data_IF_869387098377
#
_entry.id   IF_869387098377
#
_cell.length_a   1.000
_cell.length_b   1.000
_cell.length_c   1.000
_cell.angle_alpha   90.00
_cell.angle_beta   90.00
_cell.angle_gamma   90.00
#
_symmetry.space_group_name_H-M   'P 1'
#
loop_
_entity.id
_entity.type
_entity.pdbx_description
1 polymer ?
#
# COMPACT_ATOMS: atom_id res chain seq x y z
N UNK A 1 10.12 23.03 13.41
CA UNK A 1 8.39 23.42 12.37
C UNK A 1 8.77 22.55 11.06
N UNK A 2 7.99 22.08 10.51
CA UNK A 2 7.78 21.02 9.61
C UNK A 2 7.75 21.36 8.24
N UNK A 3 9.13 21.81 7.58
CA UNK A 3 10.11 21.95 6.21
C UNK A 3 9.09 21.41 4.60
N UNK A 4 8.53 20.18 5.29
CA UNK A 4 7.48 19.88 3.99
C UNK A 4 6.67 20.53 3.41
N UNK A 5 5.84 21.18 4.13
CA UNK A 5 5.06 21.91 3.84
C UNK A 5 5.17 23.51 3.02
N UNK A 6 6.48 23.72 3.02
CA UNK A 6 7.35 24.65 2.21
C UNK A 6 7.24 24.35 0.90
N UNK A 7 7.71 23.04 0.70
CA UNK A 7 6.82 22.39 -0.84
C UNK A 7 5.68 22.55 -1.16
N UNK A 8 4.66 22.51 -0.39
CA UNK A 8 3.20 22.90 -1.23
C UNK A 8 2.70 24.37 -1.51
N UNK A 9 2.08 23.89 -2.85
CA UNK A 9 1.38 25.18 -3.83
C UNK A 9 0.01 25.14 -3.11
N UNK A 10 -0.66 24.93 -2.35
CA UNK A 10 -1.57 25.08 -1.87
C UNK A 10 -1.98 24.40 -0.51
N UNK A 11 -2.66 24.94 0.91
CA UNK A 11 -2.78 24.22 2.27
C UNK A 11 -4.30 23.25 1.76
N UNK A 12 -3.91 21.73 1.92
CA UNK A 12 -4.83 20.78 1.37
C UNK A 12 -5.29 20.25 2.57
N UNK A 13 -4.75 20.46 4.20
CA UNK A 13 -5.15 20.23 5.35
C UNK A 13 -6.19 20.09 5.56
N UNK A 14 -7.05 21.61 5.16
CA UNK A 14 -7.93 21.28 6.28
C UNK A 14 -9.32 20.46 5.41
N UNK A 15 -9.16 20.10 3.97
CA UNK A 15 -10.26 19.30 3.02
C UNK A 15 -9.79 18.11 3.44
N UNK A 16 -8.69 17.43 3.51
CA UNK A 16 -8.15 16.02 4.72
C UNK A 16 -8.68 15.99 5.88
N UNK A 17 -8.82 17.13 6.63
CA UNK A 17 -9.45 17.00 7.97
C UNK A 17 -11.12 16.63 7.92
N UNK A 18 -12.24 16.84 6.95
CA UNK A 18 -13.12 17.15 6.63
C UNK A 18 -13.71 15.60 7.40
N UNK A 19 -14.84 15.53 7.87
CA UNK A 19 -15.30 14.59 8.59
C UNK A 19 -16.15 13.07 7.72
N UNK A 20 -16.00 13.63 6.23
CA UNK A 20 -16.83 12.85 5.70
C UNK A 20 -16.20 11.69 5.19
N UNK A 21 -14.24 11.76 5.37
CA UNK A 21 -13.51 10.15 5.47
C UNK A 21 -12.98 9.87 6.68
N UNK A 22 -13.46 9.27 7.51
CA UNK A 22 -12.64 9.68 8.64
C UNK A 22 -11.71 8.75 9.02
N UNK A 23 -11.08 7.71 7.66
CA UNK A 23 -10.06 6.95 7.65
C UNK A 23 -8.48 8.27 7.23
N UNK A 24 -8.72 8.72 6.30
CA UNK A 24 -8.47 10.14 5.71
C UNK A 24 -8.31 10.94 7.16
N UNK A 25 -8.94 11.67 7.25
CA UNK A 25 -8.86 12.41 8.93
C UNK A 25 -8.22 11.99 9.83
N UNK A 26 -8.09 10.49 10.45
CA UNK A 26 -7.69 9.93 11.31
C UNK A 26 -5.96 10.01 10.70
N UNK A 27 -5.92 9.41 9.97
CA UNK A 27 -4.26 9.35 9.22
C UNK A 27 -3.50 10.81 9.20
N UNK A 28 -4.33 11.31 8.87
CA UNK A 28 -3.83 13.45 8.33
C UNK A 28 -3.76 13.38 9.85
N UNK A 29 -4.28 13.33 10.58
CA UNK A 29 -4.07 14.21 12.19
C UNK A 29 -2.88 13.45 13.21
N UNK A 30 -2.75 11.94 12.59
CA UNK A 30 -2.00 11.31 13.64
C UNK A 30 -0.35 11.29 12.69
N UNK A 31 -0.84 11.22 11.12
CA UNK A 31 0.73 10.76 10.33
C UNK A 31 1.33 12.31 9.87
N UNK A 32 0.58 13.09 9.84
CA UNK A 32 0.98 14.69 9.21
C UNK A 32 1.03 15.59 10.14
N UNK A 33 0.46 15.49 10.82
CA UNK A 33 0.18 16.51 12.42
C UNK A 33 0.92 16.12 13.49
N UNK A 34 1.02 14.49 13.56
CA UNK A 34 1.71 13.99 14.78
C UNK A 34 0.59 14.16 16.02
N UNK A 35 -0.10 14.25 15.99
CA UNK A 35 -0.89 13.83 16.92
C UNK A 35 -1.14 12.64 17.50
N UNK A 36 -1.06 12.89 19.28
CA UNK A 36 -0.81 11.46 19.75
C UNK A 36 -1.98 10.69 19.54
N UNK A 37 -2.07 9.30 20.32
CA UNK A 37 -3.35 8.21 19.94
C UNK A 37 -4.29 8.68 20.76
N UNK A 38 -3.69 9.31 22.00
CA UNK A 38 -4.98 9.34 23.20
C UNK A 38 -5.82 10.94 22.49
N UNK A 39 -5.18 12.21 21.74
CA UNK A 39 -6.03 12.97 21.30
C UNK A 39 -7.56 12.80 21.00
N UNK A 40 -8.60 13.78 21.73
CA UNK A 40 -9.76 13.76 20.72
C UNK A 40 -10.37 13.29 19.86
N UNK A 41 -9.64 13.82 19.19
CA UNK A 41 -10.13 13.80 17.42
C UNK A 41 -8.97 12.74 16.57
N UNK A 42 -8.22 12.17 17.06
CA UNK A 42 -7.28 11.30 16.35
C UNK A 42 -8.62 9.68 17.10
N UNK A 43 -9.25 9.74 18.45
CA UNK A 43 -9.55 8.99 18.44
C UNK A 43 -10.98 9.07 17.95
N UNK A 44 -11.61 9.93 17.86
CA UNK A 44 -12.84 9.90 17.46
C UNK A 44 -13.07 10.09 16.03
N UNK A 45 -12.22 9.99 15.32
CA UNK A 45 -11.86 9.54 13.89
C UNK A 45 -11.60 8.19 13.65
N UNK A 46 -10.90 7.71 14.30
CA UNK A 46 -11.04 6.05 14.28
C UNK A 46 -11.86 5.40 14.63
N UNK A 47 -12.95 6.00 15.70
CA UNK A 47 -14.24 4.89 16.06
C UNK A 47 -14.98 5.18 15.11
N UNK A 48 -15.05 6.61 14.04
CA UNK A 48 -15.72 6.76 13.32
C UNK A 48 -15.23 5.83 11.45
N UNK A 49 -14.05 5.53 11.28
CA UNK A 49 -14.19 4.35 10.21
C UNK A 49 -15.01 3.07 10.31
N UNK A 50 -15.17 1.93 11.13
CA UNK A 50 -16.09 1.81 11.00
C UNK A 50 -17.36 1.68 10.30
N UNK A 51 -17.87 3.03 10.65
CA UNK A 51 -19.09 3.51 10.22
C UNK A 51 -19.07 4.04 9.52
N UNK A 52 -18.02 4.18 8.16
CA UNK A 52 -17.68 4.81 6.71
C UNK A 52 -18.65 4.07 5.55
N UNK A 53 -19.19 4.90 4.88
CA UNK A 53 -20.19 4.00 3.75
C UNK A 53 -19.14 2.85 3.25
N UNK A 54 -17.84 2.99 2.61
CA UNK A 54 -17.10 2.37 2.54
C UNK A 54 -16.92 0.68 3.24
N UNK A 55 -16.75 0.77 4.53
CA UNK A 55 -16.43 0.11 5.32
C UNK A 55 -17.09 -0.98 5.27
N UNK A 56 -18.52 -0.36 5.66
CA UNK A 56 -20.02 -1.19 5.79
C UNK A 56 -20.18 -1.60 5.07
N UNK A 57 -20.26 -0.98 3.31
CA UNK A 57 -20.51 -2.25 2.19
C UNK A 57 -19.62 -3.17 2.21
N UNK A 58 -18.23 -2.89 2.42
CA UNK A 58 -16.95 -3.92 1.84
C UNK A 58 -17.53 -5.48 3.34
N UNK A 59 -18.01 -5.16 4.14
CA UNK A 59 -18.03 -5.82 5.38
C UNK A 59 -19.70 -6.29 5.30
N UNK A 60 -20.27 -5.81 4.59
CA UNK A 60 -21.74 -6.37 4.49
C UNK A 60 -21.78 -7.35 3.36
N UNK A 61 -20.96 -6.97 2.17
CA UNK A 61 -20.77 -8.02 1.15
C UNK A 61 -20.24 -9.16 1.34
N UNK A 62 -19.21 -9.61 2.44
CA UNK A 62 -18.82 -10.94 2.90
C UNK A 62 -19.63 -12.25 2.96
N UNK A 63 -19.38 -12.74 2.25
CA UNK A 63 -20.30 -14.06 1.93
C UNK A 63 -19.69 -14.92 3.48
N UNK A 64 -21.29 -16.18 3.66
CA UNK A 64 -21.15 -17.03 4.43
C UNK A 64 -20.09 -17.64 5.18
N UNK A 65 -19.27 -17.77 4.06
CA UNK A 65 -17.86 -18.75 3.70
C UNK A 65 -16.49 -18.02 4.08
N UNK A 66 -16.80 -16.13 4.82
CA UNK A 66 -15.97 -15.79 4.42
C UNK A 66 -14.99 -14.78 3.61
N UNK A 67 -15.55 -15.64 2.35
CA UNK A 67 -15.08 -14.47 1.14
C UNK A 67 -15.68 -13.27 0.59
N UNK A 68 -15.57 -13.09 -0.44
CA UNK A 68 -15.99 -11.33 -1.44
C UNK A 68 -16.44 -11.94 -2.99
N UNK A 69 -15.87 -13.29 -3.02
CA UNK A 69 -16.93 -13.55 -4.65
C UNK A 69 -17.84 -14.27 -4.56
N UNK A 70 -18.36 -14.62 -5.94
CA UNK A 70 -20.14 -14.88 -6.02
C UNK A 70 -19.71 -16.89 -5.45
N UNK A 71 -18.31 -17.39 -5.73
CA UNK A 71 -18.09 -18.42 -5.55
C UNK A 71 -16.34 -18.50 -5.38
N UNK A 72 -15.77 -19.71 -4.04
CA UNK A 72 -14.65 -19.15 -3.69
C UNK A 72 -13.73 -19.36 -5.16
N UNK A 73 -13.08 -18.48 -5.28
CA UNK A 73 -12.24 -18.01 -6.41
C UNK A 73 -10.98 -18.33 -5.88
N UNK A 74 -9.95 -19.01 -6.69
CA UNK A 74 -8.82 -18.94 -6.18
C UNK A 74 -7.74 -18.50 -7.31
N UNK A 75 -8.51 -17.77 -8.36
CA UNK A 75 -7.55 -16.83 -9.30
C UNK A 75 -7.71 -15.12 -8.56
N UNK A 76 -6.56 -14.70 -9.48
CA UNK A 76 -6.23 -13.40 -9.31
C UNK A 76 -7.21 -12.19 -10.06
N UNK A 77 -7.27 -11.24 -9.99
CA UNK A 77 -7.50 -10.70 -8.58
C UNK A 77 -8.86 -11.36 -7.81
N UNK A 78 -8.95 -11.74 -6.27
CA UNK A 78 -9.61 -11.87 -5.78
C UNK A 78 -10.24 -10.74 -5.05
N UNK A 79 -11.78 -10.92 -5.10
CA UNK A 79 -12.34 -9.82 -4.04
C UNK A 79 -12.13 -9.93 -2.94
N UNK A 80 -12.03 -11.42 -2.07
CA UNK A 80 -11.55 -11.27 -0.93
C UNK A 80 -9.90 -10.70 -0.51
N UNK A 81 -8.82 -10.63 -1.70
CA UNK A 81 -7.95 -10.45 -1.58
C UNK A 81 -8.51 -8.45 -1.47
N UNK A 82 -8.92 -7.74 -2.38
CA UNK A 82 -9.05 -6.54 -2.56
C UNK A 82 -10.03 -6.61 -1.45
N UNK A 83 -10.89 -6.75 -0.99
CA UNK A 83 -11.19 -6.20 0.34
C UNK A 83 -10.67 -6.09 1.62
N UNK A 84 -9.81 -6.92 1.98
CA UNK A 84 -8.77 -6.78 3.06
C UNK A 84 -7.83 -5.91 2.52
N UNK A 85 -7.16 -5.49 1.59
CA UNK A 85 -6.38 -4.80 1.26
C UNK A 85 -7.02 -3.27 1.50
N UNK A 86 -8.11 -3.06 1.12
CA UNK A 86 -8.56 -1.64 1.41
C UNK A 86 -9.05 -1.65 2.78
N UNK A 87 -9.87 -2.91 3.42
CA UNK A 87 -10.08 -2.45 4.90
C UNK A 87 -8.51 -2.04 5.62
N UNK A 88 -7.57 -3.31 4.88
CA UNK A 88 -6.20 -2.98 5.79
C UNK A 88 -5.59 -1.20 5.64
N UNK A 89 -5.81 -0.88 4.39
CA UNK A 89 -5.22 0.20 3.72
C UNK A 89 -6.17 1.76 4.99
N UNK A 90 -7.89 1.07 4.60
CA UNK A 90 -8.61 2.29 6.06
C UNK A 90 -8.64 2.37 7.60
N UNK A 91 -7.17 1.22 7.93
CA UNK A 91 -7.10 1.55 9.05
C UNK A 91 -8.46 0.52 10.33
N UNK A 92 -9.06 -0.40 9.53
CA UNK A 92 -10.17 -1.07 10.39
C UNK A 92 -9.39 -2.04 10.90
N UNK A 93 -10.03 -1.88 12.46
CA UNK A 93 -9.35 -3.02 13.17
C UNK A 93 -9.93 -4.31 13.08
N UNK A 94 -9.13 -5.40 13.34
CA UNK A 94 -9.59 -6.90 12.92
C UNK A 94 -10.71 -7.00 13.85
N UNK A 95 -11.70 -8.24 13.03
CA UNK A 95 -13.02 -8.49 13.32
C UNK A 95 -12.92 -9.66 13.01
N UNK A 96 -14.34 -10.54 13.75
CA UNK A 96 -14.50 -11.55 13.09
C UNK A 96 -14.28 -11.86 11.61
N UNK A 97 -15.02 -11.06 10.76
CA UNK A 97 -15.07 -10.79 9.37
C UNK A 97 -13.88 -11.12 8.80
N UNK A 98 -12.99 -10.09 9.43
CA UNK A 98 -11.59 -9.76 8.76
C UNK A 98 -10.80 -11.27 9.24
N UNK A 99 -10.86 -11.98 10.28
CA UNK A 99 -10.29 -13.38 10.54
C UNK A 99 -10.46 -14.35 10.09
N UNK A 100 -11.96 -14.39 9.34
CA UNK A 100 -12.44 -15.21 8.36
C UNK A 100 -12.08 -15.01 7.15
N UNK A 101 -11.73 -13.67 6.53
CA UNK A 101 -11.35 -13.77 5.53
C UNK A 101 -9.43 -13.84 5.68
N UNK A 102 -8.78 -13.50 5.95
CA UNK A 102 -7.96 -13.47 6.28
C UNK A 102 -7.01 -15.55 6.42
N UNK A 103 -8.21 -15.59 7.22
CA UNK A 103 -7.79 -17.36 6.83
C UNK A 103 -8.48 -18.39 5.50
N UNK A 104 -9.14 -17.64 5.05
CA UNK A 104 -8.98 -17.91 3.40
C UNK A 104 -7.84 -17.77 2.62
N UNK A 105 -7.44 -16.62 2.64
CA UNK A 105 -5.92 -16.15 1.78
C UNK A 105 -4.94 -17.28 2.40
N UNK A 106 -4.90 -17.29 3.69
CA UNK A 106 -3.77 -18.28 4.00
C UNK A 106 -4.01 -19.56 3.63
N UNK A 107 -5.23 -20.15 3.85
CA UNK A 107 -5.72 -21.62 2.86
C UNK A 107 -5.66 -21.86 1.45
N UNK A 108 -5.91 -20.83 0.88
CA UNK A 108 -5.92 -20.47 -1.08
C UNK A 108 -4.76 -19.98 -1.46
N UNK A 109 -4.02 -19.19 -0.80
CA UNK A 109 -2.70 -18.17 -1.72
C UNK A 109 -1.28 -18.15 -0.99
N UNK A 110 -1.38 -19.22 0.33
CA UNK A 110 -0.27 -19.20 0.81
C UNK A 110 0.62 -20.94 0.36
N UNK A 111 1.59 -20.65 -0.41
CA UNK A 111 2.18 -21.69 -0.90
C UNK A 111 3.11 -22.17 0.07
N UNK A 112 3.65 -23.66 -0.14
CA UNK A 112 4.59 -24.69 0.79
C UNK A 112 5.85 -24.01 1.35
N UNK A 113 6.10 -23.29 0.88
CA UNK A 113 7.55 -22.25 0.79
C UNK A 113 7.22 -21.16 1.43
N UNK A 114 6.06 -20.80 2.35
CA UNK A 114 5.93 -19.91 3.18
C UNK A 114 5.23 -18.15 2.37
N UNK A 115 5.53 -18.65 1.12
CA UNK A 115 5.43 -17.42 0.06
C UNK A 115 3.69 -17.31 -0.15
N UNK A 116 3.72 -16.20 -0.90
CA UNK A 116 2.23 -16.38 -1.56
C UNK A 116 1.90 -16.43 -2.88
N UNK A 117 0.90 -16.59 -3.93
CA UNK A 117 0.75 -17.08 -4.73
C UNK A 117 -0.88 -16.42 -5.50
N UNK A 118 -1.01 -15.84 -6.18
CA UNK A 118 -2.81 -15.30 -6.66
C UNK A 118 -3.05 -16.16 -7.20
N UNK A 119 -2.95 -17.62 -8.24
CA UNK A 119 -3.49 -18.53 -8.59
C UNK A 119 -3.38 -19.63 -7.92
N UNK A 120 -3.77 -19.58 -6.74
CA UNK A 120 -3.76 -20.63 -5.63
C UNK A 120 -2.32 -21.22 -5.11
N UNK A 121 -2.81 -22.16 -4.36
CA UNK A 121 -1.45 -22.73 -3.24
C UNK A 121 -0.45 -23.67 -3.81
N UNK A 122 -1.02 -24.46 -5.09
CA UNK A 122 -0.07 -25.45 -5.96
C UNK A 122 0.51 -24.45 -6.94
N UNK A 123 0.34 -23.41 -7.50
CA UNK A 123 1.04 -22.51 -8.41
C UNK A 123 2.22 -21.84 -7.56
N UNK A 124 3.57 -21.72 -8.09
CA UNK A 124 4.23 -20.60 -8.42
C UNK A 124 4.03 -19.52 -7.15
N UNK A 125 5.02 -19.33 -6.83
CA UNK A 125 4.81 -17.95 -5.23
C UNK A 125 5.58 -16.87 -6.39
N UNK A 126 5.12 -15.41 -6.08
CA UNK A 126 5.34 -14.19 -7.36
C UNK A 126 5.66 -13.12 -5.93
N UNK A 127 6.76 -12.80 -6.17
CA UNK A 127 7.10 -11.67 -5.29
C UNK A 127 6.55 -10.64 -5.17
N UNK A 128 6.20 -9.74 -5.99
CA UNK A 128 4.85 -8.92 -5.79
C UNK A 128 3.59 -9.17 -5.03
N UNK A 129 3.09 -10.27 -5.15
CA UNK A 129 2.05 -10.47 -4.38
C UNK A 129 2.36 -10.59 -3.24
N UNK A 130 3.44 -11.63 -2.79
CA UNK A 130 4.12 -11.88 -1.24
C UNK A 130 3.88 -10.84 -0.02
N UNK A 131 5.03 -9.07 -1.11
CA UNK A 131 5.10 -8.31 -0.46
C UNK A 131 3.69 -7.27 -0.15
N UNK A 132 2.90 -7.65 -1.00
CA UNK A 132 1.60 -7.05 -0.90
C UNK A 132 0.56 -7.93 0.14
N UNK A 133 0.81 -9.41 -0.17
CA UNK A 133 0.19 -9.81 1.84
C UNK A 133 0.79 -9.74 2.57
N UNK A 134 1.92 -9.63 2.78
CA UNK A 134 2.71 -9.18 3.81
C UNK A 134 2.15 -7.30 4.34
N UNK A 135 2.33 -6.29 3.14
CA UNK A 135 1.41 -5.82 3.79
C UNK A 135 -0.13 -5.46 4.16
N UNK A 136 -0.63 -5.89 3.72
CA UNK A 136 -2.22 -6.37 4.02
C UNK A 136 -2.19 -6.64 5.35
N UNK A 137 -1.59 -8.42 5.74
CA UNK A 137 -1.89 -8.67 6.94
C UNK A 137 -0.98 -7.92 7.90
N UNK A 138 0.14 -6.88 8.01
CA UNK A 138 0.89 -6.13 8.94
C UNK A 138 -0.54 -5.28 9.60
N UNK A 139 -1.07 -3.99 8.56
CA UNK A 139 -2.06 -3.88 8.79
C UNK A 139 -2.97 -4.25 9.25
N UNK A 140 -3.70 -4.99 9.08
CA UNK A 140 -4.63 -6.04 9.83
C UNK A 140 -4.14 -6.89 10.87
N UNK A 141 -3.05 -6.19 11.34
CA UNK A 141 -2.44 -7.05 13.00
C UNK A 141 -2.29 -8.76 12.65
N UNK A 142 -1.64 -8.89 11.97
CA UNK A 142 -0.65 -10.03 12.05
C UNK A 142 0.37 -10.44 11.91
N UNK A 143 1.18 -9.35 12.06
CA UNK A 143 2.70 -9.35 12.15
C UNK A 143 3.31 -10.60 12.87
N UNK A 144 2.79 -11.00 14.02
CA UNK A 144 2.85 -11.74 15.16
C UNK A 144 2.37 -13.02 14.60
N UNK A 145 1.74 -13.53 13.15
CA UNK A 145 1.52 -14.68 13.09
C UNK A 145 2.15 -15.38 12.47
N UNK A 146 2.47 -17.06 12.66
CA UNK A 146 3.85 -17.34 12.42
C UNK A 146 3.68 -17.38 10.89
N UNK A 147 3.11 -17.20 10.18
CA UNK A 147 2.79 -17.88 8.99
C UNK A 147 3.08 -16.57 8.18
N UNK A 148 3.11 -15.73 8.68
CA UNK A 148 3.71 -14.37 8.41
C UNK A 148 5.01 -14.06 8.17
N UNK A 149 5.36 -14.61 9.78
CA UNK A 149 7.04 -14.52 9.91
C UNK A 149 7.88 -15.45 9.30
N UNK A 150 6.99 -16.73 9.18
CA UNK A 150 7.65 -17.60 7.70
C UNK A 150 7.73 -17.03 6.59
N UNK A 151 6.36 -16.54 6.09
CA UNK A 151 6.20 -15.77 4.82
C UNK A 151 7.42 -14.57 4.79
N UNK A 152 7.86 -13.78 5.67
CA UNK A 152 8.65 -12.68 5.96
C UNK A 152 10.08 -12.97 5.40
N UNK A 153 10.35 -14.54 6.28
CA UNK A 153 11.40 -15.09 6.00
C UNK A 153 11.94 -15.90 5.21
N UNK A 154 11.14 -16.18 4.35
CA UNK A 154 11.42 -16.81 3.32
C UNK A 154 11.38 -15.96 2.25
N UNK A 155 10.78 -14.83 2.39
CA UNK A 155 10.67 -13.54 1.07
C UNK A 155 12.08 -12.63 0.93
N UNK A 156 12.51 -12.77 2.26
CA UNK A 156 14.00 -12.21 2.31
C UNK A 156 15.03 -13.30 1.29
N UNK A 157 15.31 -15.08 1.63
CA UNK A 157 15.76 -15.67 1.18
C UNK A 157 15.28 -15.70 -0.71
N UNK A 158 14.38 -15.69 -1.11
CA UNK A 158 13.71 -15.45 -2.31
C UNK A 158 13.91 -14.46 -2.94
N UNK A 159 14.23 -13.42 -2.75
CA UNK A 159 14.66 -11.74 -2.82
C UNK A 159 16.08 -12.27 -3.55
N UNK A 160 17.07 -12.69 -1.98
CA UNK A 160 18.51 -12.82 -2.51
C UNK A 160 19.22 -13.63 -3.92
N UNK A 161 17.77 -14.67 -4.34
CA UNK A 161 17.73 -15.93 -4.91
C UNK A 161 17.74 -15.37 -6.34
N UNK A 162 16.70 -14.44 -6.51
CA UNK A 162 15.89 -13.47 -7.52
C UNK A 162 16.63 -11.61 -7.26
N UNK A 163 17.87 -11.87 -7.25
CA UNK A 163 18.17 -10.09 -7.01
C UNK A 163 18.04 -9.17 -8.23
N UNK A 164 17.67 -9.96 -9.73
CA UNK A 164 17.21 -9.63 -11.27
C UNK A 164 15.70 -9.34 -11.17
N UNK A 165 14.78 -9.49 -10.16
CA UNK A 165 13.55 -9.59 -9.76
C UNK A 165 12.25 -10.51 -11.26
N UNK A 166 12.68 -10.81 -12.12
CA UNK A 166 12.66 -11.34 -13.01
C UNK A 166 11.50 -12.11 -13.02
N UNK A 167 10.46 -12.02 -14.14
CA UNK A 167 9.32 -12.49 -13.49
C UNK A 167 8.85 -12.96 -14.97
N UNK A 168 8.12 -13.97 -14.52
CA UNK A 168 7.41 -15.15 -15.54
C UNK A 168 6.44 -14.39 -16.53
N UNK A 169 5.46 -13.50 -16.09
CA UNK A 169 4.20 -12.87 -16.39
C UNK A 169 5.13 -11.52 -17.08
N UNK A 170 6.19 -10.78 -16.63
CA UNK A 170 6.73 -9.88 -17.61
C UNK A 170 8.15 -10.18 -18.60
N UNK A 171 7.39 -11.72 -19.06
CA UNK A 171 8.75 -12.06 -20.18
C UNK A 171 10.24 -12.13 -19.32
N UNK A 172 10.64 -12.64 -18.07
CA UNK A 172 11.41 -12.60 -17.46
C UNK A 172 12.39 -10.85 -17.18
N UNK A 173 11.89 -10.65 -17.41
CA UNK A 173 12.06 -9.05 -16.95
C UNK A 173 12.07 -8.34 -15.90
N UNK A 174 12.82 -7.29 -15.46
CA UNK A 174 13.07 -7.16 -13.84
C UNK A 174 11.57 -6.83 -13.93
N UNK A 175 10.80 -6.97 -12.66
CA UNK A 175 9.37 -6.58 -12.08
C UNK A 175 9.60 -5.61 -11.01
N UNK A 176 9.21 -4.22 -11.16
CA UNK A 176 9.55 -3.10 -10.21
C UNK A 176 8.04 -3.32 -9.36
N UNK A 177 6.76 -3.65 -9.58
CA UNK A 177 6.22 -4.06 -8.80
C UNK A 177 6.73 -4.82 -7.73
N UNK A 178 7.74 -6.15 -7.99
CA UNK A 178 8.45 -6.82 -6.70
C UNK A 178 8.97 -5.85 -5.89
N UNK A 179 9.87 -5.03 -6.42
CA UNK A 179 10.35 -4.07 -5.46
C UNK A 179 9.40 -3.32 -4.55
N UNK A 180 8.50 -2.28 -5.27
CA UNK A 180 7.52 -1.89 -4.71
C UNK A 180 6.63 -2.29 -2.90
N UNK A 181 5.97 -3.55 -4.06
CA UNK A 181 5.17 -4.55 -2.81
C UNK A 181 6.51 -5.06 -1.78
N UNK A 182 7.65 -4.93 -1.73
CA UNK A 182 8.54 -5.70 -1.27
C UNK A 182 8.91 -4.49 0.07
N UNK A 183 9.37 -3.29 -0.70
CA UNK A 183 9.34 -2.33 0.47
C UNK A 183 8.20 -1.95 1.23
N UNK A 184 7.00 -2.08 0.96
CA UNK A 184 5.88 -1.88 1.53
C UNK A 184 5.66 -2.72 1.99
N UNK A 185 5.75 -4.36 2.02
CA UNK A 185 5.84 -5.16 2.85
C UNK A 185 6.68 -5.55 3.66
N UNK A 186 7.72 -5.24 4.04
CA UNK A 186 9.02 -4.83 4.94
C UNK A 186 8.45 -3.65 5.50
N UNK A 187 7.90 -2.29 5.07
CA UNK A 187 7.33 -0.85 5.93
C UNK A 187 6.53 -1.57 7.25
N UNK A 188 5.27 -2.50 6.50
CA UNK A 188 4.29 -2.92 7.76
C UNK A 188 4.67 -3.86 8.61
N UNK A 189 5.51 -4.39 8.72
CA UNK A 189 6.11 -5.60 9.70
C UNK A 189 6.77 -4.82 10.61
N UNK A 190 7.09 -5.40 11.78
CA UNK A 190 8.57 -5.27 12.48
C UNK A 190 9.95 -5.57 11.70
N UNK A 191 11.05 -4.20 12.35
CA UNK A 191 12.39 -4.03 11.47
C UNK A 191 12.42 -6.07 11.67
N UNK A 192 13.40 -6.00 10.59
CA UNK A 192 13.95 -7.21 9.92
C UNK A 192 15.26 -7.11 9.49
N UNK A 193 16.13 -6.78 10.83
CA UNK A 193 17.61 -6.46 10.60
C UNK A 193 18.42 -7.38 8.95
N UNK A 194 17.86 -8.82 9.02
CA UNK A 194 17.97 -9.62 7.82
C UNK A 194 17.59 -9.22 6.28
N UNK A 195 17.09 -8.54 6.29
CA UNK A 195 16.19 -7.94 5.18
C UNK A 195 17.33 -6.49 4.71
N UNK A 196 18.11 -6.07 5.58
CA UNK A 196 18.65 -5.16 5.33
C UNK A 196 19.20 -4.73 3.99
N UNK A 197 20.55 -5.67 3.32
CA UNK A 197 20.98 -5.74 1.90
C UNK A 197 19.94 -5.92 0.72
N UNK A 198 18.85 -7.10 1.08
CA UNK A 198 17.56 -7.05 -0.09
C UNK A 198 17.03 -5.40 -0.19
N UNK A 199 16.93 -5.02 0.81
CA UNK A 199 15.82 -3.55 0.57
C UNK A 199 16.81 -2.51 0.20
N UNK A 200 18.25 -2.36 0.68
CA UNK A 200 19.53 -1.34 -0.27
C UNK A 200 19.00 -2.22 -1.55
N UNK A 201 18.89 -2.89 -1.93
CA UNK A 201 19.38 -3.45 -3.14
C UNK A 201 17.69 -2.94 -4.15
N UNK A 202 16.57 -3.35 -3.76
CA UNK A 202 15.22 -3.12 -3.94
C UNK A 202 15.47 -1.64 -3.97
N UNK A 203 16.11 -0.71 -3.42
CA UNK A 203 15.95 0.38 -3.74
C UNK A 203 16.55 1.25 -4.84
N UNK A 204 17.55 0.75 -4.55
CA UNK A 204 18.73 0.83 -5.63
C UNK A 204 18.11 0.63 -7.29
N UNK A 205 17.52 -0.30 -7.42
CA UNK A 205 16.64 -0.84 -8.38
C UNK A 205 15.79 0.14 -8.75
N UNK A 206 14.86 0.42 -7.72
CA UNK A 206 13.83 2.08 -7.94
C UNK A 206 14.51 3.12 -8.36
N UNK A 207 15.56 3.35 -7.79
CA UNK A 207 16.23 4.77 -8.21
C UNK A 207 17.33 4.67 -9.17
N UNK A 208 17.49 3.71 -9.57
CA UNK A 208 18.23 4.14 -11.26
C UNK A 208 17.54 3.57 -12.47
N UNK A 209 15.98 3.15 -12.35
CA UNK A 209 15.06 2.75 -13.34
C UNK A 209 15.04 4.20 -13.78
N UNK A 210 14.97 3.85 -15.43
CA UNK A 210 14.28 4.88 -16.26
C UNK A 210 12.27 4.68 -16.45
N UNK A 211 12.05 5.15 -15.39
CA UNK A 211 10.32 5.55 -15.39
C UNK A 211 10.11 6.09 -16.89
N UNK A 212 8.63 5.83 -17.62
CA UNK A 212 8.59 6.86 -18.75
C UNK A 212 7.45 6.97 -17.92
N UNK A 213 7.39 8.90 -17.86
CA UNK A 213 6.26 9.27 -17.89
C UNK A 213 5.65 10.14 -18.58
N UNK A 214 6.35 9.89 -19.93
CA UNK A 214 5.98 10.76 -20.95
C UNK A 214 4.87 9.53 -21.92
N UNK A 215 4.57 8.52 -22.03
CA UNK A 215 4.05 7.57 -22.34
C UNK A 215 2.16 7.85 -22.26
N UNK A 216 1.54 7.56 -23.59
CA UNK A 216 0.12 7.82 -23.23
C UNK A 216 -0.58 7.29 -21.97
N UNK A 217 0.26 6.26 -21.65
CA UNK A 217 -0.49 5.70 -20.58
C UNK A 217 -0.61 6.20 -19.14
N UNK A 218 1.17 6.69 -19.44
CA UNK A 218 1.64 7.16 -18.00
C UNK A 218 1.52 6.19 -16.72
N UNK A 219 2.00 4.53 -16.65
CA UNK A 219 1.53 3.78 -15.83
C UNK A 219 1.89 3.85 -14.19
N UNK A 220 3.06 4.73 -14.28
CA UNK A 220 3.83 5.04 -12.74
C UNK A 220 2.89 6.68 -12.33
N UNK A 221 2.02 7.03 -13.01
CA UNK A 221 1.21 8.02 -12.60
C UNK A 221 -0.07 7.89 -12.63
N UNK A 222 -0.32 6.55 -12.65
CA UNK A 222 -1.90 6.12 -12.42
C UNK A 222 -2.07 6.05 -11.03
N UNK A 223 -2.31 7.31 -10.18
CA UNK A 223 -2.23 6.98 -8.49
C UNK A 223 -3.64 6.34 -8.32
N UNK A 224 -4.01 5.42 -7.34
CA UNK A 224 -5.26 4.43 -7.60
C UNK A 224 -5.76 4.51 -5.93
N UNK A 225 -6.84 4.38 -5.60
CA UNK A 225 -7.19 3.58 -4.12
C UNK A 225 -7.97 1.95 -4.70
N UNK A 226 -7.60 1.75 -3.53
CA UNK A 226 -6.03 1.04 -2.74
C UNK A 226 -4.95 1.31 -3.40
N UNK A 227 -4.10 1.75 -2.98
CA UNK A 227 -2.49 1.82 -3.03
C UNK A 227 -2.04 1.11 -3.79
N UNK A 228 -1.76 1.49 -5.42
CA UNK A 228 -1.56 0.83 -6.38
C UNK A 228 0.30 0.20 -6.42
N UNK A 229 1.05 -0.16 -7.51
CA UNK A 229 2.24 -0.12 -7.85
C UNK A 229 2.77 1.38 -8.83
N UNK A 230 2.61 2.15 -7.82
CA UNK A 230 2.78 3.90 -8.42
C UNK A 230 3.37 4.24 -7.97
N UNK A 231 4.09 5.70 -8.32
CA UNK A 231 5.02 6.42 -8.09
C UNK A 231 5.17 6.75 -6.62
N UNK A 232 3.92 7.05 -6.08
CA UNK A 232 3.92 7.51 -4.65
C UNK A 232 4.05 6.36 -3.91
N UNK A 233 3.71 4.87 -4.17
CA UNK A 233 3.78 3.71 -3.39
C UNK A 233 6.08 3.68 -3.28
N UNK A 234 6.25 3.65 -4.43
CA UNK A 234 7.91 3.70 -4.74
C UNK A 234 8.30 4.79 -3.83
N UNK A 235 8.08 6.10 -3.80
CA UNK A 235 8.99 6.88 -2.81
C UNK A 235 8.25 7.03 -1.16
N UNK A 236 6.91 6.59 -0.90
CA UNK A 236 6.61 6.31 0.62
C UNK A 236 7.58 5.06 1.27
N UNK A 237 8.00 3.76 -0.17
CA UNK A 237 8.76 2.75 0.64
C UNK A 237 10.37 3.51 0.52
N UNK A 238 10.47 4.18 -0.36
CA UNK A 238 12.20 4.30 -0.45
C UNK A 238 12.38 5.69 0.93
N UNK A 239 11.45 6.57 1.10
CA UNK A 239 10.79 7.12 2.25
C UNK A 239 11.50 6.74 3.75
N UNK A 240 10.80 5.61 3.87
CA UNK A 240 10.27 4.85 5.04
C UNK A 240 11.98 4.15 5.30
N UNK A 241 12.27 3.55 4.52
CA UNK A 241 14.22 3.27 4.51
C UNK A 241 15.01 4.17 4.44
N UNK A 242 14.86 5.63 4.63
CA UNK A 242 16.10 6.23 4.73
C UNK A 242 16.54 6.74 3.45
N UNK A 243 15.73 6.49 2.70
CA UNK A 243 16.45 6.78 0.91
C UNK A 243 15.92 8.12 0.36
N UNK A 244 15.23 9.46 1.34
CA UNK A 244 14.69 10.25 0.62
C UNK A 244 15.85 11.70 0.65
N UNK A 245 17.29 10.89 0.94
CA UNK A 245 18.44 12.01 0.86
C UNK A 245 19.39 11.64 -0.42
N UNK A 246 18.25 10.31 -0.97
CA UNK A 246 19.55 10.33 -2.13
C UNK A 246 19.22 11.34 -3.42
N UNK A 247 20.18 12.10 -4.33
CA UNK A 247 19.82 13.21 -5.24
C UNK A 247 18.91 12.66 -6.25
N UNK A 248 18.54 11.10 -6.74
CA UNK A 248 17.97 10.31 -7.25
C UNK A 248 16.25 10.20 -7.37
N UNK A 249 16.56 10.26 -5.61
CA UNK A 249 14.91 10.31 -5.25
C UNK A 249 13.77 11.66 -5.09
N UNK A 250 14.73 13.04 -5.17
CA UNK A 250 14.89 14.29 -5.20
C UNK A 250 14.27 14.68 -7.20
N UNK A 251 14.73 13.67 -7.93
CA UNK A 251 13.97 14.14 -9.08
C UNK A 251 12.65 13.12 -9.38
N UNK A 252 12.30 11.96 -8.85
CA UNK A 252 11.35 11.22 -8.72
C UNK A 252 9.91 11.93 -7.74
N UNK A 253 10.42 12.78 -6.63
CA UNK A 253 9.35 13.37 -6.23
C UNK A 253 9.55 14.75 -6.77
N UNK A 254 9.81 15.43 -7.50
CA UNK A 254 9.54 16.38 -8.12
C UNK A 254 8.54 16.06 -9.55
N UNK A 255 8.50 15.10 -10.08
CA UNK A 255 7.63 14.37 -10.51
C UNK A 255 6.27 14.10 -9.78
N UNK A 256 6.52 13.76 -8.69
CA UNK A 256 5.37 13.45 -7.85
C UNK A 256 4.13 14.81 -7.64
N UNK A 257 5.12 16.06 -7.65
CA UNK A 257 5.04 17.37 -7.38
C UNK A 257 4.69 17.69 -8.21
N UNK A 258 4.82 17.91 -9.58
CA UNK A 258 4.44 17.91 -10.80
C UNK A 258 2.69 17.67 -11.21
N UNK A 259 2.24 16.67 -10.39
CA UNK A 259 0.92 15.93 -11.25
C UNK A 259 -0.36 16.70 -10.26
N UNK A 260 0.21 17.28 -9.07
CA UNK A 260 -1.08 18.33 -8.15
C UNK A 260 -1.80 19.44 -8.94
N UNK A 261 -2.77 19.62 -8.52
CA UNK A 261 -3.78 20.56 -8.92
C UNK A 261 -3.14 21.67 -8.18
N UNK A 262 -3.54 23.23 -8.46
CA UNK A 262 -3.57 24.39 -7.55
C UNK A 262 -4.18 24.58 -7.04
N UNK A 263 -5.27 23.56 -6.09
CA UNK A 263 -5.66 23.39 -4.70
C UNK A 263 -4.46 22.52 -3.80
N UNK A 264 -2.97 21.76 -4.55
CA UNK A 264 -2.69 21.07 -3.60
C UNK A 264 -2.86 19.81 -3.93
N UNK A 265 -3.67 19.00 -4.57
CA UNK A 265 -4.66 17.55 -4.62
C UNK A 265 -3.97 16.97 -5.92
N UNK A 266 -3.92 15.78 -5.34
CA UNK A 266 -3.74 14.80 -6.57
C UNK A 266 -4.66 14.20 -6.88
N UNK A 267 -5.34 13.78 -8.14
CA UNK A 267 -6.20 12.95 -8.88
C UNK A 267 -6.18 11.55 -8.49
N UNK A 268 -7.33 11.15 -8.61
CA UNK A 268 -7.30 9.31 -8.73
C UNK A 268 -7.62 9.51 -9.89
N UNK A 269 -6.46 8.26 -10.88
CA UNK A 269 -6.72 7.90 -11.82
C UNK A 269 -7.11 6.98 -12.02
N UNK A 270 -6.60 5.73 -11.19
CA UNK A 270 -6.98 4.29 -11.27
C UNK A 270 -7.52 3.61 -10.10
N UNK A 271 -8.25 2.90 -10.45
CA UNK A 271 -9.06 1.67 -9.67
C UNK A 271 -9.04 0.72 -10.06
N UNK A 272 -8.94 -0.57 -9.60
CA UNK A 272 -8.92 -2.14 -10.10
C UNK A 272 -9.99 -2.53 -9.10
N UNK A 273 -10.92 -2.50 -8.71
CA UNK A 273 -12.09 -2.81 -7.64
C UNK A 273 -13.38 -2.73 -7.69
N UNK A 274 -14.39 -3.77 -7.19
CA UNK A 274 -15.41 -3.95 -7.42
C UNK A 274 -16.06 -2.98 -6.65
N UNK A 275 -15.19 -2.36 -5.51
CA UNK A 275 -15.73 -1.50 -4.19
C UNK A 275 -14.97 0.16 -4.75
N UNK A 276 -15.27 0.75 -5.05
CA UNK A 276 -15.35 2.34 -5.25
C UNK A 276 -14.99 2.79 -4.03
N UNK A 277 -14.25 3.08 -4.10
CA UNK A 277 -13.59 4.11 -2.85
C UNK A 277 -13.52 5.58 -2.84
N UNK A 278 -12.96 5.94 -4.39
CA UNK A 278 -13.39 7.75 -4.76
C UNK A 278 -13.57 7.95 -6.15
N UNK A 279 -13.96 8.46 -6.32
CA UNK A 279 -14.50 8.67 -7.96
C UNK A 279 -12.97 9.15 -8.70
N UNK A 280 -12.93 8.18 -10.28
CA UNK A 280 -11.83 8.63 -11.12
C UNK A 280 -11.66 9.59 -11.40
N UNK A 281 -10.70 10.31 -11.88
CA UNK A 281 -10.51 11.76 -12.82
C UNK A 281 -11.05 12.97 -11.98
N UNK A 282 -11.22 12.73 -10.35
CA UNK A 282 -11.18 13.79 -9.62
C UNK A 282 -10.44 13.96 -8.19
N UNK A 283 -9.88 15.09 -7.49
CA UNK A 283 -9.42 14.68 -6.64
C UNK A 283 -9.43 14.28 -5.49
N UNK A 284 -8.54 13.49 -5.58
CA UNK A 284 -8.65 12.42 -4.12
C UNK A 284 -7.84 12.80 -2.82
N UNK A 285 -9.21 12.59 -1.90
CA UNK A 285 -8.41 12.46 -0.34
C UNK A 285 -7.25 11.57 0.01
N UNK A 286 -7.49 10.49 -0.69
CA UNK A 286 -6.35 9.51 -0.20
C UNK A 286 -5.02 9.46 -1.25
N UNK A 287 -5.01 9.94 -2.45
CA UNK A 287 -4.29 10.05 -3.16
C UNK A 287 -3.13 11.12 -2.76
N UNK A 288 -3.67 12.39 -2.27
CA UNK A 288 -3.24 13.70 -1.78
C UNK A 288 -2.86 13.37 -0.23
N UNK A 289 -3.46 12.36 0.77
CA UNK A 289 -3.19 11.84 2.11
C UNK A 289 -1.70 11.13 1.86
N UNK A 290 -1.29 10.08 0.77
CA UNK A 290 -0.60 9.34 0.36
C UNK A 290 1.02 9.95 0.10
N UNK A 291 0.72 11.48 -0.72
CA UNK A 291 1.66 12.42 -1.17
C UNK A 291 2.01 12.89 -0.12
N UNK A 292 1.49 13.49 0.75
CA UNK A 292 1.90 13.96 1.81
C UNK A 292 2.34 13.69 2.74
N UNK A 293 2.10 12.59 3.11
CA UNK A 293 2.70 11.76 4.19
C UNK A 293 4.35 11.12 3.37
N UNK A 294 4.59 11.14 2.09
CA UNK A 294 6.17 10.84 1.56
C UNK A 294 6.96 12.00 2.02
N UNK A 295 5.90 13.36 1.77
CA UNK A 295 6.86 14.51 1.96
C UNK A 295 7.07 14.85 3.26
N UNK A 296 6.00 14.36 4.30
CA UNK A 296 6.51 14.43 5.97
C UNK A 296 7.40 13.51 6.41
N UNK A 297 7.54 12.12 5.43
CA UNK A 297 8.95 10.93 5.32
C UNK A 297 10.19 12.11 5.01
N UNK A 298 10.37 12.96 3.87
CA UNK A 298 11.49 13.77 3.91
C UNK A 298 11.95 14.58 4.75
N UNK A 299 12.10 14.58 5.76
CA UNK A 299 12.98 15.13 6.66
C UNK A 299 14.24 15.61 6.76
N UNK A 300 14.36 16.97 6.08
CA UNK A 300 16.35 17.32 6.13
C UNK A 300 17.14 16.84 7.08
#
# INVERSE_FOLDING_TARGET
>A
MDDWKSKLNADSLPWLLEPDNPSVRHFTLRDLLGRGKDDREVRAAKAAIPKSKIVREILAAQKPGGYWEEAEKKSWPTHTYVALAILAGHGVAPNAKIKKGVEILFRNNQHASGLFTWTGAKSGALLCFTGDMLFVLGHLGYADDSRVRQARDAYVAQLRAKSDLGCSRNANKPCLWAAIAALRGYAALPPNPAARDVIDHLANVLLTHKYDFAGAEKPWLRFGVPAGFDLIAALDGLAHFGFARDKRFGKLLDVMLGERDEAGRWMCRSFNTKFVVEKRGAPSKWVTLRALKVLAKCKS
#
